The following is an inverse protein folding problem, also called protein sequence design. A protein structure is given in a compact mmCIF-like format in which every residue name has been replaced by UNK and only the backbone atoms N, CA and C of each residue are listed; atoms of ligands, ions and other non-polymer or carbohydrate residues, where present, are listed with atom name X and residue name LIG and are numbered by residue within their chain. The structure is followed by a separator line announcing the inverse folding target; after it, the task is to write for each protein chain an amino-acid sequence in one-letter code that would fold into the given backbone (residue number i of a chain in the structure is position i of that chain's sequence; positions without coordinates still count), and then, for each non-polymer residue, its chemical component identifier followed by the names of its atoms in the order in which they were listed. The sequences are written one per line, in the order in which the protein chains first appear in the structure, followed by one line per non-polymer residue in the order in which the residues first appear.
data_IF_775843217070
#
_entry.id   IF_775843217070
#
_cell.length_a   1.000
_cell.length_b   1.000
_cell.length_c   1.000
_cell.angle_alpha   90.00
_cell.angle_beta   90.00
_cell.angle_gamma   90.00
#
_symmetry.space_group_name_H-M   'P 1'
#
loop_
_entity.id
_entity.type
_entity.pdbx_description
1 polymer ?
#
# COMPACT_ATOMS: atom_id res chain seq x y z
N UNK A 1 9.17 5.12 -5.83
CA UNK A 1 9.36 5.02 -6.35
C UNK A 1 9.99 3.88 -7.58
N UNK A 2 10.08 2.71 -6.50
CA UNK A 2 10.76 1.28 -7.29
C UNK A 2 9.72 1.07 -8.72
N UNK A 3 8.81 1.49 -8.34
CA UNK A 3 7.48 0.61 -9.87
C UNK A 3 8.07 1.73 -10.77
N UNK A 4 8.87 2.57 -11.11
CA UNK A 4 9.25 3.61 -11.94
C UNK A 4 9.79 2.33 -13.03
N UNK A 5 10.55 1.47 -12.31
CA UNK A 5 11.56 0.58 -13.23
C UNK A 5 10.63 -0.65 -14.20
N UNK A 6 9.20 -0.74 -13.67
CA UNK A 6 8.03 -1.51 -13.81
C UNK A 6 7.76 -0.28 -15.10
N UNK A 7 7.38 0.77 -14.90
CA UNK A 7 6.89 1.90 -16.14
C UNK A 7 7.51 2.10 -17.18
N UNK A 8 9.11 1.55 -17.36
CA UNK A 8 9.90 1.79 -18.23
C UNK A 8 9.98 0.13 -18.71
N UNK A 9 9.90 -1.07 -18.38
CA UNK A 9 10.32 -2.14 -18.84
C UNK A 9 8.00 -2.35 -19.42
N UNK A 10 7.35 -1.67 -18.95
CA UNK A 10 6.18 -1.39 -20.31
C UNK A 10 6.16 -1.01 -20.87
N UNK A 11 7.21 0.39 -20.93
CA UNK A 11 7.01 1.62 -22.02
C UNK A 11 6.04 2.60 -21.46
N UNK A 12 5.64 2.41 -20.25
CA UNK A 12 4.08 3.29 -20.06
C UNK A 12 4.51 4.88 -19.19
N UNK A 13 6.01 4.76 -19.12
CA UNK A 13 6.67 5.91 -18.12
C UNK A 13 5.96 7.16 -18.32
N UNK A 14 5.99 7.45 -19.85
CA UNK A 14 5.69 9.08 -20.18
C UNK A 14 3.90 9.12 -19.96
N UNK A 15 3.16 8.27 -20.40
CA UNK A 15 1.57 7.91 -19.77
C UNK A 15 1.43 8.07 -18.61
N UNK A 16 2.31 7.57 -18.03
CA UNK A 16 2.21 7.63 -16.49
C UNK A 16 2.38 9.13 -15.94
N UNK A 17 3.48 9.79 -16.60
CA UNK A 17 3.91 10.97 -15.96
C UNK A 17 2.71 12.30 -16.62
N UNK A 18 2.31 11.54 -17.75
CA UNK A 18 1.29 12.72 -18.40
C UNK A 18 -0.01 12.85 -17.70
N UNK A 19 -0.74 11.90 -16.90
CA UNK A 19 -1.42 11.84 -15.92
C UNK A 19 -1.28 11.92 -14.23
N UNK A 20 -0.33 12.42 -14.09
CA UNK A 20 0.21 11.98 -12.94
C UNK A 20 0.38 13.52 -12.25
N UNK A 21 0.85 13.77 -10.76
CA UNK A 21 1.51 14.62 -9.89
C UNK A 21 2.50 13.80 -9.74
N UNK A 22 3.62 14.48 -9.94
CA UNK A 22 5.34 13.95 -9.07
C UNK A 22 5.50 13.77 -8.06
N UNK A 23 5.96 12.92 -7.42
CA UNK A 23 5.95 12.43 -6.31
C UNK A 23 7.17 12.12 -5.87
N UNK A 24 7.63 13.55 -5.18
CA UNK A 24 9.38 13.31 -4.86
C UNK A 24 9.78 12.68 -3.53
N UNK A 25 8.47 12.48 -2.32
CA UNK A 25 8.81 12.17 -1.37
C UNK A 25 7.31 11.96 -0.52
N UNK A 26 7.67 12.04 1.13
CA UNK A 26 6.26 11.83 1.84
C UNK A 26 6.49 12.68 3.22
N UNK A 27 5.41 13.38 3.47
CA UNK A 27 5.50 14.40 4.51
C UNK A 27 5.29 13.59 5.61
N UNK A 28 5.43 13.57 7.04
CA UNK A 28 4.56 13.10 8.44
C UNK A 28 4.59 14.62 8.92
N UNK A 29 3.43 14.39 9.57
CA UNK A 29 3.03 15.37 10.49
C UNK A 29 2.11 14.82 12.08
N UNK A 30 2.53 15.04 13.64
CA UNK A 30 2.17 14.79 14.36
C UNK A 30 0.97 15.50 14.95
N UNK A 31 0.18 15.45 14.70
CA UNK A 31 -1.15 16.08 15.29
C UNK A 31 -1.09 16.67 16.58
N UNK A 32 -0.56 15.72 17.35
CA UNK A 32 -0.13 16.16 19.19
C UNK A 32 1.12 16.71 19.11
N UNK A 33 2.44 17.28 18.27
CA UNK A 33 2.88 17.94 18.92
C UNK A 33 3.54 18.70 17.95
N UNK A 34 2.26 19.00 16.60
CA UNK A 34 2.71 20.09 15.44
C UNK A 34 3.81 19.41 14.66
N UNK A 35 4.79 18.22 15.16
CA UNK A 35 6.20 18.25 14.56
C UNK A 35 5.67 17.62 12.84
N UNK A 36 6.62 18.16 11.99
CA UNK A 36 6.49 17.52 11.09
C UNK A 36 8.07 17.03 10.29
N UNK A 37 8.20 15.84 9.56
CA UNK A 37 9.36 15.32 8.77
C UNK A 37 9.09 15.07 7.71
N UNK A 38 9.76 14.93 6.95
CA UNK A 38 10.12 15.61 5.53
C UNK A 38 10.99 14.12 4.75
N UNK A 39 10.38 12.90 3.75
CA UNK A 39 11.65 12.13 3.64
C UNK A 39 11.52 12.37 2.30
N UNK A 40 12.16 12.76 1.10
CA UNK A 40 12.85 12.45 -0.04
C UNK A 40 13.06 11.77 -0.19
N UNK A 41 13.06 10.75 -1.82
CA UNK A 41 12.93 9.79 -2.23
C UNK A 41 14.55 10.07 -2.82
N UNK A 42 14.71 10.90 -3.25
CA UNK A 42 16.35 10.92 -4.09
C UNK A 42 17.01 10.88 -2.29
N UNK A 43 16.71 11.35 -1.14
CA UNK A 43 18.11 11.16 0.12
C UNK A 43 18.03 9.30 -0.08
N UNK A 44 17.22 8.66 -0.17
CA UNK A 44 17.43 6.94 -0.02
C UNK A 44 18.89 6.51 -0.30
N UNK A 45 19.16 5.51 -0.31
CA UNK A 45 20.24 4.59 -0.68
C UNK A 45 20.44 4.07 -2.23
N UNK A 46 19.27 4.00 -2.54
CA UNK A 46 18.99 3.87 -4.14
C UNK A 46 18.66 5.03 -4.92
N UNK A 47 19.72 5.52 -5.91
CA UNK A 47 19.24 6.92 -6.63
C UNK A 47 19.25 6.40 -7.30
N UNK A 48 18.71 5.60 -8.40
CA UNK A 48 18.04 5.16 -9.48
C UNK A 48 16.51 5.53 -9.77
N UNK A 49 15.71 5.59 -8.63
CA UNK A 49 14.54 6.15 -8.63
C UNK A 49 14.14 6.99 -7.31
N UNK A 50 13.97 8.18 -7.77
CA UNK A 50 14.02 9.34 -6.86
C UNK A 50 12.57 9.46 -6.46
N UNK A 51 11.28 9.26 -7.49
CA UNK A 51 10.40 9.86 -7.23
C UNK A 51 9.21 8.67 -7.95
N UNK A 52 8.28 8.97 -8.12
CA UNK A 52 7.15 8.13 -8.53
C UNK A 52 5.96 9.28 -8.96
N UNK A 53 4.80 8.76 -9.27
CA UNK A 53 3.90 8.91 -9.30
C UNK A 53 2.09 9.58 -8.56
N UNK A 54 1.50 10.25 -8.41
CA UNK A 54 0.43 10.25 -7.93
C UNK A 54 -0.83 9.86 -9.15
N UNK A 55 -1.43 9.27 -9.21
CA UNK A 55 -2.39 9.10 -10.59
C UNK A 55 -4.06 8.22 -10.06
N UNK A 56 -4.95 9.15 -10.61
CA UNK A 56 -5.84 8.57 -10.45
C UNK A 56 -6.37 7.10 -10.99
N UNK A 57 -6.64 6.51 -9.86
CA UNK A 57 -6.77 4.51 -10.18
C UNK A 57 -7.21 4.48 -11.54
N UNK A 58 -8.44 4.82 -11.81
CA UNK A 58 -9.25 4.93 -13.02
C UNK A 58 -8.39 4.89 -14.54
N UNK A 59 -7.78 5.78 -14.50
CA UNK A 59 -6.89 6.14 -15.39
C UNK A 59 -5.67 5.45 -15.62
N UNK A 60 -5.22 5.24 -14.31
CA UNK A 60 -3.98 4.12 -14.55
C UNK A 60 -4.11 2.71 -14.57
N UNK A 61 -5.03 2.39 -14.43
CA UNK A 61 -5.70 0.67 -14.41
C UNK A 61 -6.31 0.67 -15.57
N UNK A 62 -6.81 1.83 -15.98
CA UNK A 62 -7.18 1.49 -17.46
C UNK A 62 -6.22 1.51 -18.98
N UNK A 63 -4.93 2.56 -18.33
CA UNK A 63 -3.90 2.48 -19.40
C UNK A 63 -2.98 0.99 -19.01
N UNK A 64 -2.97 0.32 -17.45
CA UNK A 64 -2.29 -0.61 -17.89
C UNK A 64 -2.82 -1.76 -18.95
N UNK A 65 -4.25 -1.84 -18.30
CA UNK A 65 -5.29 -2.96 -19.37
C UNK A 65 -5.28 -2.67 -21.01
N UNK A 66 -5.24 -1.46 -21.01
CA UNK A 66 -5.04 -1.34 -22.80
C UNK A 66 -4.04 -1.54 -23.57
N UNK A 67 -2.79 -1.52 -22.18
CA UNK A 67 -1.85 -1.59 -22.46
C UNK A 67 -0.94 -2.90 -22.98
N UNK A 68 -2.20 -4.08 -21.64
CA UNK A 68 -1.74 -5.47 -22.26
C UNK A 68 -2.67 -6.05 -23.42
N UNK A 69 -3.39 -5.05 -23.71
CA UNK A 69 -4.56 -5.48 -25.04
C UNK A 69 -3.53 -5.58 -26.03
N UNK A 70 -3.13 -4.17 -26.57
CA UNK A 70 -2.19 -3.54 -28.01
C UNK A 70 -1.06 -4.98 -27.90
N UNK A 71 -0.89 -5.21 -26.45
CA UNK A 71 0.37 -6.41 -26.87
C UNK A 71 -0.10 -7.80 -26.78
N UNK A 72 -1.60 -7.99 -27.06
CA UNK A 72 -1.91 -9.27 -27.76
C UNK A 72 -2.78 -9.98 -26.80
N UNK A 73 -2.55 -9.72 -25.83
CA UNK A 73 -3.62 -10.28 -24.32
C UNK A 73 -5.66 -9.86 -24.37
N UNK A 74 -5.95 -11.04 -24.54
CA UNK A 74 -7.17 -11.03 -25.12
C UNK A 74 -8.41 -10.20 -23.54
N UNK A 75 -8.70 -9.25 -23.87
CA UNK A 75 -9.75 -8.57 -22.97
C UNK A 75 -10.92 -8.58 -22.77
N UNK A 76 -11.36 -9.08 -21.78
CA UNK A 76 -12.56 -9.12 -21.56
C UNK A 76 -13.27 -8.27 -20.51
N UNK A 77 -14.14 -7.42 -20.96
CA UNK A 77 -15.07 -6.09 -19.91
C UNK A 77 -16.48 -6.69 -19.54
N UNK A 78 -16.56 -5.66 -18.39
CA UNK A 78 -17.88 -6.33 -18.08
C UNK A 78 -18.29 -8.04 -17.80
N UNK A 79 -17.35 -8.81 -17.20
CA UNK A 79 -17.61 -9.96 -17.22
C UNK A 79 -17.06 -10.39 -16.10
N UNK A 80 -17.57 -11.10 -15.16
CA UNK A 80 -17.60 -11.48 -13.65
C UNK A 80 -17.18 -12.75 -13.88
N UNK A 81 -16.02 -13.24 -13.49
CA UNK A 81 -15.70 -14.80 -12.79
C UNK A 81 -16.39 -14.95 -11.43
N UNK A 82 -17.14 -16.32 -11.92
CA UNK A 82 -17.95 -16.62 -10.61
C UNK A 82 -17.58 -17.97 -10.01
N UNK A 83 -17.39 -18.74 -10.94
CA UNK A 83 -16.82 -20.02 -10.58
C UNK A 83 -15.23 -20.39 -11.38
N UNK A 84 -14.12 -20.89 -10.01
CA UNK A 84 -13.29 -22.01 -10.40
C UNK A 84 -12.99 -23.04 -9.89
N UNK A 85 -12.25 -24.37 -10.99
CA UNK A 85 -12.35 -25.32 -10.36
C UNK A 85 -11.02 -25.75 -11.02
N UNK A 86 -10.23 -26.59 -10.04
CA UNK A 86 -8.93 -27.52 -10.27
C UNK A 86 -9.17 -28.74 -10.08
N UNK A 87 -8.94 -29.52 -11.08
CA UNK A 87 -9.28 -30.96 -11.51
C UNK A 87 -7.81 -31.43 -10.65
N UNK A 88 -7.40 -32.54 -11.13
CA UNK A 88 -6.34 -33.69 -10.67
C UNK A 88 -5.14 -33.13 -11.14
N UNK A 89 -4.04 -33.17 -10.87
CA UNK A 89 -2.54 -32.89 -10.99
C UNK A 89 -2.32 -33.22 -12.90
N UNK A 90 -2.38 -32.33 -13.43
CA UNK A 90 -2.46 -31.84 -14.73
C UNK A 90 -3.37 -31.84 -15.58
N UNK A 91 -4.33 -31.70 -15.18
CA UNK A 91 -6.00 -31.38 -15.78
C UNK A 91 -6.06 -29.84 -15.98
N UNK A 92 -6.79 -29.07 -17.26
CA UNK A 92 -6.86 -27.87 -17.35
C UNK A 92 -7.99 -27.47 -16.03
N UNK A 93 -7.86 -26.29 -15.66
CA UNK A 93 -8.99 -25.58 -14.82
C UNK A 93 -10.46 -25.49 -15.59
N UNK A 94 -11.25 -25.47 -14.70
CA UNK A 94 -12.54 -25.11 -15.12
C UNK A 94 -13.28 -23.83 -14.91
N UNK A 95 -13.35 -22.66 -15.62
CA UNK A 95 -13.53 -21.81 -15.37
C UNK A 95 -14.92 -20.81 -15.96
N UNK A 96 -15.81 -20.62 -14.97
CA UNK A 96 -16.98 -20.22 -15.77
C UNK A 96 -16.87 -18.05 -15.69
N UNK A 97 -17.86 -17.58 -16.08
CA UNK A 97 -17.57 -16.42 -16.34
C UNK A 97 -18.72 -15.74 -16.69
N UNK A 98 -19.80 -15.10 -15.99
CA UNK A 98 -21.08 -14.28 -16.13
C UNK A 98 -20.87 -13.07 -17.50
N UNK A 99 -21.07 -12.41 -18.35
CA UNK A 99 -21.21 -11.44 -19.21
C UNK A 99 -22.47 -10.19 -18.84
N UNK A 100 -22.18 -9.40 -19.33
CA UNK A 100 -23.57 -8.22 -18.88
C UNK A 100 -24.58 -8.34 -19.42
N UNK A 101 -24.85 -9.33 -20.58
CA UNK A 101 -25.87 -9.98 -21.14
C UNK A 101 -26.60 -11.12 -20.34
N UNK A 102 -25.83 -11.54 -19.12
CA UNK A 102 -26.06 -12.91 -18.26
C UNK A 102 -25.64 -14.35 -18.77
N UNK A 103 -25.23 -13.89 -19.89
CA UNK A 103 -24.87 -15.32 -20.15
C UNK A 103 -23.69 -15.40 -19.91
N UNK A 104 -23.30 -16.99 -19.71
CA UNK A 104 -22.12 -17.75 -18.90
C UNK A 104 -21.20 -18.71 -20.09
N UNK A 105 -20.38 -17.81 -20.03
CA UNK A 105 -18.82 -18.61 -21.14
C UNK A 105 -18.30 -18.84 -20.16
N UNK A 106 -17.51 -20.55 -20.82
CA UNK A 106 -16.99 -21.59 -19.89
C UNK A 106 -15.51 -21.49 -20.65
N UNK A 107 -14.05 -21.38 -19.79
CA UNK A 107 -12.76 -21.47 -20.17
C UNK A 107 -12.35 -22.65 -19.89
N UNK A 108 -11.34 -23.30 -20.59
CA UNK A 108 -10.15 -24.03 -19.77
C UNK A 108 -9.32 -24.10 -20.04
N UNK A 109 -8.85 -22.81 -19.01
CA UNK A 109 -7.06 -22.65 -19.07
C UNK A 109 -6.14 -23.78 -18.46
N UNK A 110 -5.07 -23.43 -19.00
CA UNK A 110 -3.72 -24.21 -18.37
C UNK A 110 -3.04 -23.66 -17.11
N UNK A 111 -3.28 -22.73 -16.87
CA UNK A 111 -2.81 -21.85 -15.71
C UNK A 111 -4.22 -21.10 -15.09
N UNK A 112 -4.01 -20.20 -14.08
CA UNK A 112 -4.83 -19.28 -13.45
C UNK A 112 -4.02 -18.16 -12.47
N UNK A 113 -4.34 -17.14 -13.11
CA UNK A 113 -3.65 -15.67 -12.39
C UNK A 113 -4.68 -15.25 -11.47
N UNK A 114 -5.01 -15.46 -10.33
CA UNK A 114 -6.04 -14.55 -9.68
C UNK A 114 -5.49 -13.70 -9.39
N UNK A 115 -5.60 -12.02 -9.82
CA UNK A 115 -5.68 -10.90 -9.67
C UNK A 115 -7.18 -9.74 -9.14
N UNK A 116 -7.91 -10.65 -8.65
CA UNK A 116 -9.27 -10.46 -8.06
C UNK A 116 -8.93 -9.17 -7.17
N UNK A 117 -8.08 -9.03 -6.67
CA UNK A 117 -7.88 -7.27 -5.50
C UNK A 117 -8.44 -7.77 -4.50
N UNK A 118 -9.21 -7.26 -4.01
CA UNK A 118 -9.82 -7.13 -2.34
C UNK A 118 -10.82 -8.39 -2.38
N UNK A 119 -11.61 -8.42 -3.48
CA UNK A 119 -12.57 -9.13 -4.03
C UNK A 119 -11.99 -10.77 -3.38
N UNK A 120 -10.26 -11.39 -3.38
CA UNK A 120 -10.13 -12.57 -2.93
C UNK A 120 -10.26 -13.49 -3.26
N UNK A 121 -11.21 -13.82 -4.67
CA UNK A 121 -11.85 -14.78 -5.12
C UNK A 121 -10.67 -16.22 -4.92
N UNK A 122 -9.88 -16.37 -5.17
CA UNK A 122 -9.33 -17.93 -5.31
C UNK A 122 -9.67 -18.05 -3.31
N UNK A 123 -8.63 -17.00 -2.94
CA UNK A 123 -8.09 -17.07 -1.43
C UNK A 123 -9.20 -17.47 -0.79
N UNK A 124 -10.63 -17.02 -0.88
CA UNK A 124 -11.98 -16.87 -0.29
C UNK A 124 -12.45 -18.40 -0.50
N UNK A 125 -12.38 -19.02 -1.32
CA UNK A 125 -12.73 -20.34 -2.30
C UNK A 125 -12.11 -21.52 -1.72
N UNK A 126 -11.07 -21.14 -1.73
CA UNK A 126 -9.93 -22.40 -1.44
C UNK A 126 -9.93 -22.22 0.55
N UNK A 127 -10.40 -20.80 1.35
CA UNK A 127 -10.94 -21.05 2.85
C UNK A 127 -9.23 -20.66 3.17
N UNK A 128 -8.38 -19.95 2.68
CA UNK A 128 -6.94 -19.83 2.90
C UNK A 128 -6.65 -18.62 3.24
N UNK A 129 -7.64 -18.20 3.04
CA UNK A 129 -7.58 -16.17 3.48
C UNK A 129 -7.85 -16.08 5.17
N UNK A 130 -6.60 -15.89 5.35
CA UNK A 130 -6.21 -15.53 7.12
C UNK A 130 -5.90 -13.77 7.56
N UNK A 131 -7.56 -13.01 8.32
CA UNK A 131 -7.92 -12.03 8.43
C UNK A 131 -5.87 -11.82 9.77
N UNK A 132 -5.77 -10.63 9.38
CA UNK A 132 -4.33 -10.21 10.76
C UNK A 132 -5.28 -9.28 12.06
N UNK A 133 -5.13 -10.16 12.64
CA UNK A 133 -5.76 -9.61 14.24
C UNK A 133 -4.92 -8.57 14.90
N UNK A 134 -3.86 -8.60 14.63
CA UNK A 134 -3.28 -7.25 14.49
C UNK A 134 -3.19 -5.80 14.56
N UNK A 135 -4.10 -5.61 13.09
CA UNK A 135 -4.17 -4.80 12.37
C UNK A 135 -6.11 -4.61 11.33
N UNK A 136 -6.37 -4.09 12.69
CA UNK A 136 -8.05 -4.62 11.96
C UNK A 136 -8.45 -2.95 12.01
N UNK A 137 -8.28 -2.13 11.15
CA UNK A 137 -8.24 -0.74 10.39
C UNK A 137 -9.55 -0.79 9.43
N UNK A 138 -9.97 0.25 9.44
CA UNK A 138 -10.93 0.64 8.07
C UNK A 138 -10.84 2.17 8.20
N UNK A 139 -11.10 2.45 6.91
CA UNK A 139 -10.98 3.96 5.94
C UNK A 139 -12.39 4.53 5.56
N UNK A 140 -12.28 6.01 5.77
CA UNK A 140 -13.18 7.02 5.06
C UNK A 140 -12.28 7.67 4.41
N UNK A 141 -13.12 8.07 3.43
CA UNK A 141 -11.97 9.10 2.38
C UNK A 141 -13.30 9.47 1.04
N UNK A 142 -12.65 10.42 0.53
CA UNK A 142 -13.34 11.38 -0.70
C UNK A 142 -12.38 11.88 -1.40
N UNK A 143 -12.42 12.70 -2.18
CA UNK A 143 -11.91 13.61 -3.13
C UNK A 143 -12.64 14.80 -2.90
N UNK A 144 -11.45 16.02 -2.74
CA UNK A 144 -11.75 17.31 -2.66
C UNK A 144 -10.80 18.56 -3.58
N UNK A 145 -11.60 19.37 -4.14
CA UNK A 145 -10.76 20.47 -4.43
C UNK A 145 -10.30 21.52 -3.39
N UNK A 146 -10.14 22.40 -3.27
CA UNK A 146 -9.99 23.66 -2.51
C UNK A 146 -9.46 23.75 -1.18
N UNK A 147 -7.84 22.64 -1.01
CA UNK A 147 -7.50 21.78 0.13
C UNK A 147 -6.09 22.16 -0.64
N UNK A 148 -5.78 23.12 0.80
CA UNK A 148 -4.40 23.98 0.81
C UNK A 148 -3.08 23.02 0.45
N UNK A 149 -2.59 23.17 -0.73
CA UNK A 149 -1.50 22.06 -1.18
C UNK A 149 0.12 22.63 -0.18
N UNK A 150 1.10 21.49 -0.54
CA UNK A 150 2.47 21.97 -0.37
C UNK A 150 2.80 23.22 -1.65
N UNK A 151 3.64 23.66 -1.07
CA UNK A 151 4.68 24.62 -2.36
C UNK A 151 5.58 24.04 -2.14
N UNK A 152 6.79 25.38 -2.98
CA UNK A 152 8.02 24.51 -3.57
C UNK A 152 8.74 23.58 -2.91
N UNK A 153 9.68 23.41 -2.58
CA UNK A 153 10.31 21.77 -2.20
C UNK A 153 9.26 21.16 -2.03
N UNK A 154 8.55 20.82 -1.55
CA UNK A 154 7.22 20.26 -1.01
C UNK A 154 6.08 19.84 -1.22
N UNK A 155 5.86 20.25 -2.58
CA UNK A 155 5.09 20.53 -3.76
C UNK A 155 5.44 18.39 -4.31
N UNK A 156 3.69 18.16 -4.76
CA UNK A 156 3.63 16.83 -4.91
C UNK A 156 3.77 16.03 -3.89
N UNK A 157 4.23 16.56 -2.31
CA UNK A 157 4.21 15.10 -1.36
C UNK A 157 3.29 14.59 -0.95
N UNK A 158 3.05 13.96 -0.72
CA UNK A 158 1.86 13.37 0.25
C UNK A 158 2.03 13.61 1.54
N UNK A 159 0.98 14.01 2.28
CA UNK A 159 1.09 13.96 4.20
C UNK A 159 -0.01 13.18 4.55
N UNK A 160 0.77 12.47 5.38
CA UNK A 160 0.18 11.99 6.58
C UNK A 160 0.18 12.49 7.73
N UNK A 161 -0.85 12.31 8.38
CA UNK A 161 -0.74 13.09 9.46
C UNK A 161 -1.90 12.07 10.81
N UNK A 162 -0.46 12.02 11.56
CA UNK A 162 -1.08 11.05 12.77
C UNK A 162 -1.59 12.09 13.96
N UNK A 163 -2.57 10.89 13.92
CA UNK A 163 -3.24 11.27 15.37
C UNK A 163 -3.69 10.22 16.28
N UNK A 164 -4.14 10.57 17.48
CA UNK A 164 -4.11 9.63 18.31
C UNK A 164 -4.78 8.32 18.08
N UNK A 165 -6.14 8.34 17.23
CA UNK A 165 -6.65 6.50 17.02
C UNK A 165 -6.39 6.17 15.90
N UNK A 166 -5.50 6.86 15.36
CA UNK A 166 -5.63 6.79 13.42
C UNK A 166 -4.60 7.71 12.81
N UNK A 167 -4.76 7.81 11.41
CA UNK A 167 -3.79 9.01 10.84
C UNK A 167 -4.87 9.45 9.25
N UNK A 168 -4.40 10.47 8.88
CA UNK A 168 -4.83 10.59 7.52
C UNK A 168 -4.46 10.73 6.41
N UNK A 169 -4.23 10.76 5.11
CA UNK A 169 -4.10 10.90 4.34
C UNK A 169 -4.23 12.12 3.62
N UNK A 170 -3.19 13.07 2.87
CA UNK A 170 -3.88 14.27 2.15
C UNK A 170 -3.13 14.15 0.45
N UNK A 171 -3.28 13.59 -0.56
CA UNK A 171 -2.89 12.81 -1.68
C UNK A 171 -2.99 14.02 -2.87
N UNK A 172 -1.93 14.90 -3.35
CA UNK A 172 -2.40 15.85 -4.18
C UNK A 172 -2.68 14.98 -5.72
N UNK A 173 -3.66 15.45 -6.59
CA UNK A 173 -4.13 14.62 -7.63
C UNK A 173 -3.85 15.82 -8.82
N UNK A 174 -4.13 15.25 -9.91
CA UNK A 174 -3.80 16.80 -11.04
C UNK A 174 -5.32 17.23 -10.80
N UNK A 175 -5.45 18.44 -11.73
CA UNK A 175 -6.62 19.30 -11.71
C UNK A 175 -6.98 19.78 -10.15
N UNK A 176 -6.36 20.20 -9.52
CA UNK A 176 -6.52 20.47 -8.24
C UNK A 176 -6.77 19.58 -7.19
N UNK A 177 -7.57 18.51 -7.05
CA UNK A 177 -8.26 17.43 -6.99
C UNK A 177 -6.96 17.19 -5.37
N UNK A 178 -7.33 16.72 -4.16
CA UNK A 178 -7.26 15.49 -3.56
C UNK A 178 -7.72 14.68 -2.56
N UNK A 179 -7.49 13.44 -2.84
CA UNK A 179 -7.51 11.91 -2.08
C UNK A 179 -6.96 12.60 -0.58
N UNK A 180 -8.47 12.98 0.64
CA UNK A 180 -8.28 12.95 1.74
C UNK A 180 -9.10 11.46 2.05
N UNK A 181 -8.29 11.16 3.17
CA UNK A 181 -8.88 9.72 3.98
C UNK A 181 -8.22 9.67 5.33
N UNK A 182 -9.16 9.06 6.47
CA UNK A 182 -8.96 8.66 7.28
C UNK A 182 -8.75 7.00 7.57
N UNK A 183 -8.19 7.21 8.35
CA UNK A 183 -7.61 5.38 8.36
C UNK A 183 -7.58 5.49 10.27
N UNK A 184 -8.34 4.53 10.66
CA UNK A 184 -8.21 4.39 12.06
C UNK A 184 -8.86 3.04 12.67
N UNK A 185 -8.42 2.33 13.81
CA UNK A 185 -8.76 1.57 14.36
C UNK A 185 -10.04 0.63 14.05
N UNK A 186 -10.75 -0.19 14.67
CA UNK A 186 -12.25 -0.47 14.63
C UNK A 186 -12.69 0.43 15.45
N UNK A 187 -12.65 0.47 16.94
CA UNK A 187 -12.71 0.94 18.31
C UNK A 187 -12.96 2.37 17.23
N UNK A 188 -12.33 3.26 16.71
CA UNK A 188 -12.88 4.45 16.13
C UNK A 188 -13.69 4.75 15.43
N UNK A 189 -14.86 3.40 14.92
CA UNK A 189 -15.78 3.28 14.60
C UNK A 189 -16.94 2.61 15.18
N UNK A 190 -16.04 1.66 16.26
CA UNK A 190 -17.37 1.17 16.97
C UNK A 190 -18.85 1.97 17.69
N UNK A 191 -18.37 3.24 17.73
CA UNK A 191 -19.19 4.16 18.48
C UNK A 191 -19.96 5.29 18.12
N UNK A 192 -19.66 5.01 16.03
CA UNK A 192 -20.52 5.71 15.31
C UNK A 192 -21.67 6.14 15.28
N UNK A 193 -21.94 7.19 15.79
CA UNK A 193 -23.27 8.14 15.79
C UNK A 193 -23.30 8.67 13.95
N UNK A 194 -24.49 8.78 13.44
CA UNK A 194 -24.57 9.14 12.15
C UNK A 194 -23.53 8.17 11.26
N UNK A 195 -24.06 9.32 10.49
CA UNK A 195 -23.09 8.60 8.44
C UNK A 195 -21.98 8.77 8.51
N UNK A 196 -21.76 7.97 7.38
CA UNK A 196 -20.05 8.19 7.15
C UNK A 196 -19.65 9.03 6.78
N UNK A 197 -20.71 10.36 6.29
CA UNK A 197 -20.08 11.36 5.96
C UNK A 197 -20.06 12.66 7.05
N UNK A 198 -21.15 12.20 8.10
CA UNK A 198 -20.86 13.02 9.24
C UNK A 198 -19.52 12.42 10.39
N UNK A 199 -19.82 11.12 10.37
CA UNK A 199 -17.79 10.67 11.33
C UNK A 199 -16.60 11.51 10.40
N UNK A 200 -16.77 11.20 8.97
CA UNK A 200 -15.82 11.61 8.79
C UNK A 200 -15.28 13.47 8.42
N UNK A 201 -16.39 14.15 8.56
CA UNK A 201 -16.25 15.73 8.50
C UNK A 201 -15.82 16.32 10.24
N UNK A 202 -16.24 15.04 11.42
CA UNK A 202 -15.98 15.50 12.85
C UNK A 202 -14.68 14.91 12.56
N UNK A 203 -14.58 13.68 11.98
CA UNK A 203 -12.39 13.67 12.26
C UNK A 203 -11.79 14.58 11.35
N UNK A 204 -12.11 15.09 10.52
CA UNK A 204 -10.93 16.14 10.00
C UNK A 204 -11.49 17.58 11.08
N UNK A 205 -12.15 17.92 11.50
CA UNK A 205 -12.37 18.96 12.71
C UNK A 205 -11.69 19.00 13.38
N UNK A 206 -11.73 17.67 13.83
CA UNK A 206 -10.92 17.18 15.11
C UNK A 206 -9.64 16.99 15.03
N UNK A 207 -9.02 17.28 13.89
CA UNK A 207 -7.64 17.46 13.60
C UNK A 207 -6.98 19.01 13.18
N UNK A 208 -6.55 19.93 14.32
CA UNK A 208 -6.02 20.65 13.60
C UNK A 208 -5.21 21.07 12.46
N UNK A 209 -3.83 20.05 12.59
CA UNK A 209 -3.26 20.12 11.24
C UNK A 209 -3.97 19.76 9.96
N UNK A 210 -4.76 18.81 9.41
CA UNK A 210 -5.79 18.74 8.62
C UNK A 210 -6.81 19.71 8.76
N UNK A 211 -7.23 20.25 9.61
CA UNK A 211 -8.54 21.12 9.31
C UNK A 211 -8.19 22.49 8.68
N UNK A 212 -7.10 22.75 9.35
CA UNK A 212 -6.47 23.90 8.62
C UNK A 212 -6.15 23.91 7.17
N UNK A 213 -5.61 22.70 6.57
CA UNK A 213 -5.49 22.51 5.56
C UNK A 213 -6.68 22.58 4.82
N UNK A 214 -8.15 22.13 5.01
CA UNK A 214 -9.17 21.80 4.78
C UNK A 214 -10.05 22.82 4.84
N UNK A 215 -9.69 24.01 4.97
CA UNK A 215 -10.72 24.80 5.32
C UNK A 215 -11.65 25.83 4.23
N UNK A 216 -10.77 25.27 2.72
CA UNK A 216 -11.35 26.05 1.58
C UNK A 216 -12.36 24.70 0.67
N UNK A 217 -11.68 23.43 1.35
CA UNK A 217 -12.30 22.33 1.03
C UNK A 217 -13.57 21.81 0.57
N UNK A 218 -13.62 21.46 -0.78
CA UNK A 218 -14.88 21.11 -1.14
C UNK A 218 -14.91 19.31 -1.61
N UNK A 219 -16.17 18.64 -1.16
CA UNK A 219 -15.82 17.39 -1.52
C UNK A 219 -16.60 17.86 -3.20
N UNK A 220 -15.66 16.54 -4.00
CA UNK A 220 -16.53 16.72 -5.25
C UNK A 220 -16.71 15.05 -5.78
N UNK A 221 -16.16 14.08 -4.70
CA UNK A 221 -16.96 12.73 -4.57
C UNK A 221 -17.93 12.66 -3.06
N UNK A 222 -18.63 11.11 -3.32
CA UNK A 222 -19.24 10.87 -2.27
C UNK A 222 -18.07 10.46 -1.26
N UNK A 223 -18.35 10.23 0.23
CA UNK A 223 -17.56 9.74 1.14
C UNK A 223 -17.60 7.82 1.32
N UNK A 224 -16.56 7.51 0.89
CA UNK A 224 -16.85 5.76 0.74
C UNK A 224 -15.88 5.37 2.21
N UNK A 225 -16.93 4.54 2.26
CA UNK A 225 -15.96 3.47 3.38
C UNK A 225 -15.84 2.04 3.28
N UNK A 226 -14.40 1.58 3.59
CA UNK A 226 -13.67 0.65 3.77
C UNK A 226 -13.23 0.07 5.03
N UNK A 227 -13.45 -1.50 4.70
CA UNK A 227 -12.78 -1.84 6.21
C UNK A 227 -12.26 -3.55 6.21
N UNK A 228 -11.43 -4.14 6.96
CA UNK A 228 -11.06 -5.28 7.15
C UNK A 228 -10.28 -5.64 6.44
N UNK A 229 -9.30 -4.43 5.46
CA UNK A 229 -8.23 -4.66 4.25
C UNK A 229 -6.96 -5.40 4.89
N UNK A 230 -6.67 -5.73 6.14
CA UNK A 230 -5.45 -6.05 6.77
C UNK A 230 -5.90 -8.22 6.92
N UNK A 231 -5.16 -8.93 5.52
CA UNK A 231 -5.16 -10.01 5.37
C UNK A 231 -4.12 -10.83 4.68
N UNK A 232 -4.18 -11.76 4.83
CA UNK A 232 -3.08 -12.87 3.66
C UNK A 232 -3.65 -13.86 3.53
N UNK A 233 -2.99 -14.91 2.70
CA UNK A 233 -3.41 -16.32 2.38
C UNK A 233 -2.30 -16.80 3.18
N UNK A 234 -3.14 -18.21 2.93
CA UNK A 234 -2.22 -19.42 3.58
C UNK A 234 -0.83 -19.39 2.90
N UNK A 235 -0.94 -20.09 1.22
CA UNK A 235 -0.52 -19.82 0.43
C UNK A 235 -0.89 -18.95 -0.72
N UNK A 236 0.38 -18.49 -1.61
CA UNK A 236 -0.02 -17.77 -2.59
C UNK A 236 -0.15 -18.13 -3.72
N UNK A 237 0.02 -19.65 -4.42
CA UNK A 237 0.08 -20.55 -5.03
C UNK A 237 -0.69 -21.80 -5.04
N UNK A 238 -0.72 -22.66 -6.02
CA UNK A 238 -1.18 -24.51 -5.87
C UNK A 238 -1.09 -24.92 -7.17
N UNK A 239 -1.70 -26.23 -7.52
CA UNK A 239 -1.59 -26.60 -8.79
C UNK A 239 -2.55 -26.02 -9.69
N UNK A 240 -1.86 -25.43 -10.84
CA UNK A 240 -2.28 -24.77 -11.95
C UNK A 240 -2.87 -23.24 -11.49
N UNK A 241 -1.94 -22.62 -10.65
CA UNK A 241 -2.73 -21.38 -9.93
C UNK A 241 -1.90 -20.60 -9.32
N UNK A 242 -2.03 -19.20 -9.45
CA UNK A 242 -1.36 -18.00 -8.53
C UNK A 242 -1.64 -16.97 -8.41
N UNK A 243 -2.17 -16.70 -7.48
CA UNK A 243 -2.62 -15.59 -6.34
C UNK A 243 -1.77 -14.29 -6.81
N UNK A 244 -1.85 -12.85 -6.63
CA UNK A 244 -1.04 -11.85 -6.99
C UNK A 244 -2.05 -10.35 -6.08
N UNK A 245 -0.79 -10.12 -5.95
CA UNK A 245 -1.41 -8.65 -5.50
C UNK A 245 -2.57 -8.58 -4.30
N UNK A 246 -3.61 -7.69 -4.35
CA UNK A 246 -4.65 -8.12 -2.72
C UNK A 246 -5.28 -8.90 -3.12
N UNK A 247 -5.31 -9.73 -3.87
CA UNK A 247 -5.86 -11.43 -3.79
C UNK A 247 -4.86 -12.50 -3.39
N UNK A 248 -3.89 -12.05 -3.03
CA UNK A 248 -2.89 -12.89 -1.90
C UNK A 248 -2.82 -12.29 -0.55
N UNK A 249 -2.52 -11.15 -0.37
CA UNK A 249 -2.36 -10.36 0.57
C UNK A 249 -2.39 -9.21 0.55
N UNK A 250 -2.73 -8.32 1.62
CA UNK A 250 -3.47 -6.86 1.88
C UNK A 250 -2.45 -6.26 3.31
N UNK A 251 -1.60 -5.25 3.48
CA UNK A 251 -1.07 -4.92 4.25
C UNK A 251 -2.08 -3.42 4.53
N UNK A 252 -1.94 -2.67 5.62
CA UNK A 252 -2.34 -1.56 6.16
C UNK A 252 -1.42 -0.01 4.99
N UNK A 253 -2.26 0.67 4.19
CA UNK A 253 -1.90 1.47 3.14
C UNK A 253 -0.84 2.84 4.04
N UNK A 254 -0.85 2.60 5.09
CA UNK A 254 0.02 4.12 5.66
C UNK A 254 1.85 4.55 5.01
N UNK A 255 1.95 3.46 3.84
CA UNK A 255 3.42 3.62 3.25
C UNK A 255 2.97 3.49 1.77
N UNK A 256 1.79 3.74 1.33
CA UNK A 256 1.32 3.54 0.11
C UNK A 256 2.36 2.53 -0.92
N UNK A 257 2.46 1.43 -0.06
CA UNK A 257 2.99 0.41 -0.73
C UNK A 257 2.26 -1.18 -1.41
N UNK A 258 0.83 -1.01 -1.31
CA UNK A 258 0.30 -1.68 -1.94
C UNK A 258 0.35 -2.06 -3.80
N UNK A 259 0.30 -0.99 -4.41
CA UNK A 259 0.59 -0.99 -5.77
C UNK A 259 1.96 -1.48 -5.83
N UNK A 260 3.48 -1.15 -5.29
CA UNK A 260 4.53 -1.85 -5.39
C UNK A 260 4.33 -2.88 -5.44
N UNK A 261 3.52 -3.68 -4.22
CA UNK A 261 3.62 -5.14 -4.04
C UNK A 261 2.75 -5.63 -5.08
N UNK A 262 1.86 -5.08 -5.55
CA UNK A 262 0.93 -6.27 -7.01
C UNK A 262 1.90 -5.83 -8.17
N UNK A 263 2.33 -5.58 -8.49
CA UNK A 263 3.23 -4.93 -9.50
C UNK A 263 4.14 -5.79 -10.00
N UNK A 264 5.14 -5.89 -8.77
CA UNK A 264 6.19 -6.70 -8.32
C UNK A 264 5.87 -8.37 -8.12
N UNK A 265 4.52 -8.41 -7.58
CA UNK A 265 4.07 -9.83 -7.96
C UNK A 265 3.28 -9.90 -9.51
N UNK A 266 3.15 -9.20 -10.13
CA UNK A 266 2.50 -9.41 -11.46
C UNK A 266 3.58 -9.87 -12.42
N UNK A 267 5.07 -9.14 -12.09
CA UNK A 267 6.09 -9.06 -12.86
C UNK A 267 6.64 -10.59 -12.88
N UNK A 268 6.72 -11.39 -11.42
CA UNK A 268 7.43 -12.31 -10.88
C UNK A 268 6.32 -13.73 -11.06
N UNK A 269 4.85 -13.20 -11.14
CA UNK A 269 4.11 -14.15 -11.83
C UNK A 269 3.96 -13.94 -13.12
N UNK A 270 4.00 -13.65 -13.75
CA UNK A 270 4.60 -13.81 -15.42
C UNK A 270 5.92 -14.84 -15.49
N UNK A 271 6.82 -14.55 -14.62
CA UNK A 271 7.72 -15.55 -15.16
C UNK A 271 7.59 -16.91 -14.65
N UNK A 272 6.23 -17.14 -13.23
CA UNK A 272 6.17 -18.16 -12.43
C UNK A 272 4.52 -19.38 -13.60
N UNK A 273 4.04 -18.18 -14.45
CA UNK A 273 3.11 -18.91 -15.21
C UNK A 273 4.08 -19.16 -16.58
N UNK A 274 4.53 -18.72 -16.98
CA UNK A 274 5.59 -19.34 -18.10
C UNK A 274 6.42 -20.45 -17.82
N UNK A 275 7.22 -20.50 -16.54
CA UNK A 275 8.12 -21.87 -16.14
C UNK A 275 6.70 -22.77 -15.88
N UNK A 276 5.56 -22.55 -15.53
CA UNK A 276 4.52 -23.80 -15.19
C UNK A 276 3.72 -24.17 -16.67
N UNK A 277 4.07 -23.11 -17.91
CA UNK A 277 2.98 -23.82 -19.10
C UNK A 277 4.29 -24.31 -19.89
N UNK A 278 5.76 -24.23 -19.40
CA UNK A 278 7.06 -25.35 -19.80
C UNK A 278 6.67 -26.65 -19.41
N UNK A 279 6.78 -26.76 -17.37
CA UNK A 279 7.11 -27.47 -17.05
C UNK A 279 6.25 -27.19 -15.28
N UNK A 280 5.58 -27.82 -15.24
CA UNK A 280 4.77 -28.20 -13.95
C UNK A 280 5.59 -27.60 -12.40
N UNK A 281 6.53 -28.78 -12.65
CA UNK A 281 7.89 -29.20 -11.53
C UNK A 281 8.64 -27.59 -11.52
N UNK A 282 9.01 -26.74 -12.50
CA UNK A 282 9.65 -25.52 -12.78
C UNK A 282 8.66 -24.35 -12.13
N UNK A 283 7.27 -24.69 -12.45
CA UNK A 283 6.41 -23.28 -12.17
C UNK A 283 6.27 -23.41 -10.59
N UNK A 284 6.37 -24.34 -9.71
CA UNK A 284 6.05 -25.07 -8.14
C UNK A 284 7.75 -24.26 -7.95
N UNK A 285 8.55 -24.42 -8.16
CA UNK A 285 10.03 -23.86 -7.88
C UNK A 285 9.91 -22.25 -7.72
N UNK A 286 9.44 -21.95 -9.22
CA UNK A 286 9.47 -20.36 -9.01
C UNK A 286 8.12 -19.44 -8.08
N UNK A 287 7.36 -20.44 -7.99
CA UNK A 287 5.87 -20.15 -7.43
C UNK A 287 6.61 -20.37 -5.88
N UNK A 288 7.19 -20.85 -5.19
CA UNK A 288 7.87 -20.93 -3.82
C UNK A 288 8.81 -19.84 -3.58
N UNK A 289 9.15 -19.89 -4.69
CA UNK A 289 10.61 -18.60 -4.61
C UNK A 289 10.11 -17.44 -4.35
N UNK A 290 7.97 -16.89 -5.53
CA UNK A 290 8.36 -15.46 -5.12
C UNK A 290 7.46 -15.54 -4.16
N UNK A 291 6.85 -16.59 -3.93
CA UNK A 291 6.09 -16.31 -2.05
C UNK A 291 6.88 -15.93 -0.81
N UNK A 292 7.85 -16.66 -1.08
CA UNK A 292 8.85 -16.15 -0.05
C UNK A 292 9.80 -14.54 0.11
N UNK A 293 9.70 -14.40 -1.32
CA UNK A 293 10.48 -13.19 -1.69
C UNK A 293 9.35 -12.25 -1.44
N UNK A 294 8.00 -12.34 -1.78
CA UNK A 294 7.06 -11.36 -1.50
C UNK A 294 6.89 -11.34 0.27
N UNK A 295 6.54 -12.61 0.67
CA UNK A 295 6.52 -12.46 2.12
C UNK A 295 7.80 -11.67 2.87
N UNK A 296 8.99 -11.86 2.20
CA UNK A 296 10.18 -10.97 3.09
C UNK A 296 9.96 -9.77 3.13
N UNK A 297 9.24 -9.29 1.62
CA UNK A 297 9.31 -7.32 1.28
C UNK A 297 8.20 -6.94 2.41
N UNK A 298 6.78 -7.64 2.32
CA UNK A 298 5.95 -7.22 3.02
C UNK A 298 6.39 -7.20 4.71
N UNK A 299 7.05 -8.21 5.20
CA UNK A 299 7.82 -8.27 6.73
C UNK A 299 8.58 -7.19 7.04
N UNK A 300 9.01 -6.78 6.05
CA UNK A 300 10.03 -5.72 6.73
C UNK A 300 9.09 -4.31 6.50
N UNK A 301 8.36 -4.14 5.50
CA UNK A 301 7.33 -2.58 5.53
C UNK A 301 6.87 -2.93 6.57
N UNK A 302 5.67 -4.04 7.41
CA UNK A 302 4.64 -4.56 8.07
C UNK A 302 5.00 -4.31 9.04
N UNK A 303 6.63 -4.66 9.54
CA UNK A 303 7.44 -4.34 11.11
C UNK A 303 7.26 -2.43 11.46
N UNK A 304 7.01 -2.13 10.44
CA UNK A 304 7.31 -0.53 10.68
C UNK A 304 5.97 -0.32 10.53
N UNK A 305 5.13 -0.46 9.75
CA UNK A 305 3.50 -0.19 9.44
C UNK A 305 2.62 -0.64 11.16
N UNK A 306 2.95 -1.64 11.48
CA UNK A 306 2.36 -2.11 12.87
C UNK A 306 2.75 -1.55 14.08
N UNK A 307 3.72 -0.85 13.94
CA UNK A 307 4.45 -0.17 15.00
C UNK A 307 4.25 1.47 14.99
N UNK A 308 4.04 1.86 13.79
CA UNK A 308 3.41 3.09 13.63
C UNK A 308 2.85 4.00 14.95
N UNK A 309 1.90 3.25 15.38
CA UNK A 309 1.43 3.98 16.29
C UNK A 309 1.82 3.91 17.75
N UNK A 310 2.77 2.85 18.42
CA UNK A 310 3.56 2.94 19.49
C UNK A 310 4.32 4.06 19.68
N UNK A 311 4.88 4.86 20.87
CA UNK A 311 5.21 6.19 21.41
C UNK A 311 6.55 6.41 21.06
N UNK A 312 7.03 5.26 20.82
CA UNK A 312 8.81 5.06 20.80
C UNK A 312 8.99 4.92 19.70
N UNK A 313 8.27 4.45 18.60
CA UNK A 313 8.73 4.31 17.37
C UNK A 313 8.05 5.52 16.65
N UNK A 314 7.02 6.02 17.12
CA UNK A 314 6.58 7.52 16.71
C UNK A 314 7.55 8.44 16.94
N UNK A 315 8.10 8.45 18.17
CA UNK A 315 9.12 9.54 18.13
C UNK A 315 10.35 9.81 17.70
N UNK A 316 10.81 8.12 17.70
CA UNK A 316 12.16 7.96 16.58
C UNK A 316 12.04 8.42 15.18
N UNK A 317 10.63 7.90 14.47
CA UNK A 317 10.41 7.95 13.60
C UNK A 317 9.77 9.56 13.24
N UNK A 318 9.97 10.19 13.82
CA UNK A 318 9.08 11.36 13.79
C UNK A 318 10.36 12.47 14.13
N UNK A 319 11.68 11.69 14.33
CA UNK A 319 13.17 13.18 14.75
C UNK A 319 14.16 12.13 14.07
N UNK A 320 14.34 11.30 12.89
CA UNK A 320 15.02 10.33 12.72
C UNK A 320 16.65 10.80 13.09
N UNK A 321 17.42 10.61 13.16
CA UNK A 321 18.88 10.69 13.16
C UNK A 321 19.56 10.15 12.50
N UNK A 322 20.58 10.43 11.35
CA UNK A 322 21.13 9.28 10.27
C UNK A 322 22.51 9.01 10.76
N UNK A 323 22.69 8.91 12.16
CA UNK A 323 23.40 7.92 12.83
C UNK A 323 23.33 6.64 12.23
N UNK A 324 24.52 6.33 11.64
CA UNK A 324 24.66 4.57 10.86
C UNK A 324 23.75 4.72 9.71
N UNK A 325 23.56 5.37 9.20
CA UNK A 325 22.39 5.97 7.99
C UNK A 325 21.22 5.56 8.11
N UNK A 326 21.08 5.67 9.62
CA UNK A 326 19.39 4.94 9.53
C UNK A 326 17.85 6.02 9.17
N UNK A 327 18.25 7.32 8.99
CA UNK A 327 17.48 7.65 8.18
C UNK A 327 17.26 7.34 6.54
N UNK A 328 18.52 7.16 5.85
CA UNK A 328 18.56 6.81 4.41
C UNK A 328 18.05 5.40 4.67
N UNK A 329 18.27 4.49 5.44
CA UNK A 329 17.73 3.21 5.10
C UNK A 329 15.74 3.14 5.70
N UNK A 330 15.46 4.34 6.56
CA UNK A 330 14.15 4.56 6.23
C UNK A 330 13.44 5.14 5.33
N UNK A 331 14.10 6.12 4.32
CA UNK A 331 13.41 6.80 3.00
C UNK A 331 13.93 5.29 2.06
N UNK A 332 14.69 4.52 2.28
CA UNK A 332 15.29 3.82 1.04
C UNK A 332 14.04 2.57 1.32
N UNK A 333 13.41 2.41 2.60
CA UNK A 333 12.52 1.26 2.46
C UNK A 333 10.91 2.03 2.14
N UNK A 334 11.09 3.65 2.66
CA UNK A 334 9.76 4.20 1.78
C UNK A 334 9.60 4.29 0.42
N UNK A 335 11.06 4.37 -0.28
CA UNK A 335 11.19 4.59 -1.55
C UNK A 335 10.62 3.10 -2.59
N UNK A 336 10.49 2.03 -1.40
CA UNK A 336 10.01 0.78 -2.63
C UNK A 336 11.47 0.05 -2.21
N UNK A 337 12.33 0.00 -1.74
CA UNK A 337 13.50 -0.53 -1.58
C UNK A 337 13.16 -1.99 -0.45
N UNK A 338 12.73 -2.50 -0.79
CA UNK A 338 11.57 -3.72 -0.10
C UNK A 338 12.83 -5.26 0.28
N UNK A 339 13.48 -5.15 -0.90
CA UNK A 339 14.40 -6.28 -0.90
C UNK A 339 15.53 -6.08 -0.38
N UNK A 340 16.28 -5.06 -0.87
CA UNK A 340 17.73 -4.26 -0.35
C UNK A 340 18.65 -5.09 -0.62
N UNK A 341 20.21 -4.37 -0.93
CA UNK A 341 21.28 -4.81 -0.35
C UNK A 341 21.65 -4.46 0.99
N UNK A 342 22.64 -5.40 1.05
CA UNK A 342 23.39 -5.09 2.69
C UNK A 342 23.50 -3.53 3.39
N UNK A 343 23.77 -2.87 2.32
CA UNK A 343 23.63 -1.63 2.63
C UNK A 343 22.55 -0.46 3.01
N UNK A 344 21.36 -1.59 2.30
CA UNK A 344 19.87 -0.87 2.82
C UNK A 344 19.67 -1.83 4.01
N UNK A 345 20.19 -3.02 4.26
CA UNK A 345 19.57 -3.49 5.25
C UNK A 345 20.13 -3.14 6.90
N UNK A 346 21.46 -2.87 6.46
CA UNK A 346 21.78 -2.62 8.14
C UNK A 346 21.68 -1.42 8.60
N UNK A 347 21.13 -0.70 7.81
CA UNK A 347 20.74 0.84 8.71
C UNK A 347 19.10 0.68 9.05
N UNK A 348 18.74 -0.27 8.48
CA UNK A 348 16.99 -0.41 9.11
C UNK A 348 17.63 -1.17 10.29
N UNK A 349 18.30 -2.03 9.71
CA UNK A 349 18.64 -2.85 11.57
C UNK A 349 19.19 -2.22 12.77
N UNK A 350 19.62 -1.35 11.98
CA UNK A 350 20.34 -0.12 13.11
C UNK A 350 19.15 0.55 13.86
N UNK A 351 18.28 0.96 13.08
CA UNK A 351 16.87 1.62 13.62
C UNK A 351 16.55 0.31 14.75
N UNK A 352 15.61 -0.54 13.82
CA UNK A 352 14.84 -1.50 14.68
C UNK A 352 15.69 -1.96 15.88
N UNK A 353 17.49 -2.18 15.98
CA UNK A 353 18.20 -2.01 17.49
C UNK A 353 17.30 -0.72 18.12
N UNK A 354 18.06 0.10 17.72
CA UNK A 354 17.36 1.73 18.19
C UNK A 354 16.58 1.64 19.17
N UNK A 355 15.56 0.90 18.15
CA UNK A 355 13.75 1.12 19.14
C UNK A 355 13.48 0.27 19.65
N UNK A 356 14.01 -1.15 19.84
CA UNK A 356 14.31 -2.26 20.45
C UNK A 356 15.03 -2.17 22.30
N UNK A 357 16.28 -1.37 22.21
CA UNK A 357 16.69 -1.04 23.14
C UNK A 357 16.05 0.94 23.97
N UNK A 358 15.36 1.54 22.96
CA UNK A 358 15.06 2.15 23.83
C UNK A 358 13.20 1.94 24.75
N UNK A 359 12.67 1.28 23.55
CA UNK A 359 11.66 0.72 24.29
C UNK A 359 11.54 -0.67 25.24
N UNK A 360 13.15 -1.02 25.36
CA UNK A 360 13.60 -1.55 27.11
C UNK A 360 13.43 -0.76 27.92
N UNK A 361 14.51 0.18 27.32
CA UNK A 361 15.02 1.42 28.74
C UNK A 361 13.50 1.87 29.08
N UNK A 362 12.68 2.47 28.18
CA UNK A 362 10.98 2.68 29.09
C UNK A 362 10.33 1.66 29.71
N UNK A 363 10.15 0.69 29.29
CA UNK A 363 9.87 -0.41 30.24
C UNK A 363 10.20 -0.99 31.43
N UNK A 364 11.77 -0.61 31.47
CA UNK A 364 12.26 -0.62 32.49
C UNK A 364 12.50 0.27 33.72
N UNK A 365 11.79 1.88 33.12
CA UNK A 365 11.75 2.93 33.82
C UNK A 365 12.69 3.71 34.24
N UNK A 366 13.83 3.44 32.90
CA UNK A 366 14.98 4.35 33.06
C UNK A 366 14.98 5.44 31.75
N UNK A 367 13.89 5.40 31.14
CA UNK A 367 13.20 6.72 30.65
C UNK A 367 12.11 6.77 30.53
N UNK A 368 11.51 7.95 30.39
CA UNK A 368 10.28 8.16 30.70
C UNK A 368 9.51 7.77 29.50
N UNK A 369 8.06 7.50 29.32
CA UNK A 369 7.32 6.98 28.08
C UNK A 369 7.25 8.42 26.89
N UNK A 370 7.21 8.38 25.91
CA UNK A 370 7.35 9.29 24.82
C UNK A 370 5.89 9.69 25.22
N UNK A 371 5.11 11.06 25.61
CA UNK A 371 3.96 11.13 25.86
C UNK A 371 3.51 11.52 24.32
N UNK A 372 1.93 10.87 24.04
CA UNK A 372 0.96 10.61 22.74
C UNK A 372 0.94 12.51 22.83
N UNK A 373 1.22 13.19 23.40
CA UNK A 373 0.64 14.73 23.54
C UNK A 373 0.84 15.50 24.25
N UNK A 374 2.04 15.71 24.27
CA UNK A 374 2.66 17.26 25.20
C UNK A 374 3.17 17.88 24.04
N UNK A 375 3.26 19.29 23.57
CA UNK A 375 4.21 20.32 23.02
C UNK A 375 5.27 20.59 23.76
N UNK A 376 6.13 19.92 23.70
CA UNK A 376 7.42 20.08 24.03
C UNK A 376 7.93 21.88 24.13
N UNK A 377 8.05 22.32 25.03
CA UNK A 377 8.91 23.64 25.21
C UNK A 377 9.93 23.90 24.16
N UNK A 378 9.89 24.82 23.06
CA UNK A 378 11.07 25.27 22.38
C UNK A 378 12.02 25.22 23.19
N UNK A 379 13.10 25.13 23.37
CA UNK A 379 14.65 25.66 23.56
C UNK A 379 15.30 25.44 22.42
#
# INVERSE_FOLDING_TARGET
PLNTKTFDRLGVREQVAAMGVLKPGAEFVSDATGRRVHFAFANGLDKRYTYSWQVRRADFDTLLFRSAASRGARMVENTRVTQVEFGMPGARASVAAVGPDGSTRHYAPRFVVDASGRDTLLASKLRNKRANKYNNTAALFAHFTGVERREAELEGYISVHLVDDGWFWLIPLPDGVMSVGFVGNQSAFKNRQGSAHEMFMARLRGSPSVSARMRDAVPVTEIVSTGNFSYDAASSWGEGYLMIGDAFAFIDPVFSSGVLLAMTAAERGADVADAWLDDPKKGRAEAKRMERDLRYAMGRIAWLIYRINNPVLRMLFMAPRNTLRMRDGLVSLLAGNLRGSWNTVMPVLAFKSVYHVVSLAVRLGLVAEPHRGTPGAAE
#
